data_IF_283491970957
#
_entry.id   IF_283491970957
#
_cell.length_a   1.000
_cell.length_b   1.000
_cell.length_c   1.000
_cell.angle_alpha   90.00
_cell.angle_beta   90.00
_cell.angle_gamma   90.00
#
_symmetry.space_group_name_H-M   'P 1'
#
loop_
_entity.id
_entity.type
_entity.pdbx_description
1 polymer ?
#
# COMPACT_ATOMS: atom_id res chain seq x y z
N UNK A 1 -11.88 -0.45 10.23
CA UNK A 1 -11.07 -1.18 8.89
C UNK A 1 -10.07 -2.31 9.48
N UNK A 2 -10.48 -3.32 8.85
CA UNK A 2 -9.23 -4.48 9.35
C UNK A 2 -8.33 -3.86 8.98
N UNK A 3 -7.09 -4.54 10.09
CA UNK A 3 -5.57 -4.30 10.01
C UNK A 3 -4.83 -5.60 10.08
N UNK A 4 -3.96 -6.15 9.80
CA UNK A 4 -2.83 -7.43 10.35
C UNK A 4 -1.83 -6.79 10.24
N UNK A 5 -0.57 -7.79 11.07
CA UNK A 5 0.94 -7.50 10.59
C UNK A 5 1.07 -9.13 11.27
N UNK A 6 2.53 -9.51 10.57
CA UNK A 6 3.51 -10.85 11.02
C UNK A 6 4.58 -10.24 10.44
N UNK A 7 5.42 -10.59 11.79
CA UNK A 7 6.30 -10.78 12.00
C UNK A 7 7.03 -11.97 11.33
N UNK A 8 8.37 -12.28 9.80
CA UNK A 8 8.67 -13.47 9.43
C UNK A 8 9.96 -13.19 8.84
N UNK A 9 10.69 -13.84 9.95
CA UNK A 9 11.92 -13.65 9.71
C UNK A 9 12.58 -12.33 10.09
N UNK A 10 13.57 -11.40 9.13
CA UNK A 10 13.74 -10.14 8.51
C UNK A 10 12.61 -9.77 7.74
N UNK A 11 11.64 -10.10 7.80
CA UNK A 11 9.98 -9.12 6.83
C UNK A 11 9.25 -9.36 8.21
N UNK A 12 9.28 -7.80 8.26
CA UNK A 12 7.99 -7.20 8.48
C UNK A 12 6.78 -7.14 7.57
N UNK A 13 5.46 -7.50 8.26
CA UNK A 13 4.81 -7.56 7.08
C UNK A 13 3.19 -6.85 7.90
N UNK A 14 3.06 -5.69 6.98
CA UNK A 14 1.64 -4.76 7.62
C UNK A 14 0.55 -4.98 6.15
N UNK A 15 -0.79 -5.23 6.54
CA UNK A 15 -2.06 -5.08 6.04
C UNK A 15 -2.96 -4.04 6.89
N UNK A 16 -3.74 -3.43 5.85
CA UNK A 16 -4.60 -2.90 6.11
C UNK A 16 -5.81 -2.25 4.59
N UNK A 17 -7.10 -3.05 5.51
CA UNK A 17 -7.91 -3.01 4.25
C UNK A 17 -8.08 -4.41 3.90
N UNK A 18 -9.50 -4.29 3.18
CA UNK A 18 -9.69 -5.82 2.62
C UNK A 18 -9.39 -5.56 0.59
N UNK A 19 -8.37 -6.38 -0.21
CA UNK A 19 -8.20 -6.71 -0.96
C UNK A 19 -9.01 -7.67 -1.79
N UNK A 20 -10.32 -7.37 -3.04
CA UNK A 20 -10.95 -7.98 -3.01
C UNK A 20 -10.51 -8.33 -4.88
N UNK A 21 -10.85 -9.87 -5.75
CA UNK A 21 -10.20 -10.25 -7.00
C UNK A 21 -11.33 -8.98 -7.76
N UNK A 22 -10.28 -8.54 -8.93
CA UNK A 22 -10.88 -7.59 -9.94
C UNK A 22 -10.29 -6.13 -9.47
N UNK A 23 -9.48 -6.18 -7.81
CA UNK A 23 -8.89 -4.98 -7.22
C UNK A 23 -7.54 -4.62 -8.55
N UNK A 24 -7.20 -3.05 -8.69
CA UNK A 24 -6.34 -2.77 -9.89
C UNK A 24 -5.03 -2.33 -8.87
N UNK A 25 -4.05 -3.65 -9.31
CA UNK A 25 -2.87 -3.83 -8.27
C UNK A 25 -1.84 -2.55 -8.62
N UNK A 26 -1.14 -1.73 -7.73
CA UNK A 26 -0.20 -0.72 -7.91
C UNK A 26 0.70 -1.05 -6.99
N UNK A 27 1.98 -1.84 -7.70
CA UNK A 27 3.39 -2.12 -6.35
C UNK A 27 3.96 -0.51 -6.80
N UNK A 28 4.70 -0.55 -5.29
CA UNK A 28 5.53 0.07 -5.10
C UNK A 28 6.63 -0.40 -4.65
N UNK A 29 8.27 -0.04 -5.34
CA UNK A 29 9.49 -0.44 -4.76
C UNK A 29 9.56 -2.21 -5.30
N UNK A 30 10.96 -2.41 -4.80
CA UNK A 30 11.17 -4.03 -5.29
C UNK A 30 11.17 -5.08 -4.55
N UNK A 31 10.63 -5.99 -4.56
CA UNK A 31 10.38 -7.40 -3.91
C UNK A 31 11.32 -8.35 -4.31
N UNK A 32 12.23 -7.91 -4.79
CA UNK A 32 14.02 -8.43 -4.74
C UNK A 32 14.66 -7.82 -3.80
N UNK A 33 14.32 -6.79 -3.29
CA UNK A 33 15.03 -6.34 -2.23
C UNK A 33 14.39 -6.05 -0.65
N UNK A 34 13.28 -7.22 -0.68
CA UNK A 34 12.67 -7.56 0.22
C UNK A 34 12.17 -6.06 0.73
N UNK A 35 11.29 -4.94 0.38
CA UNK A 35 11.17 -3.70 0.80
C UNK A 35 10.04 -2.98 -0.66
N UNK A 36 8.90 -3.27 -0.23
CA UNK A 36 8.11 -3.18 -1.36
C UNK A 36 6.46 -2.78 -0.76
N UNK A 37 5.63 -1.96 -1.75
CA UNK A 37 4.24 -2.29 -1.32
C UNK A 37 3.14 -2.40 -2.35
N UNK A 38 2.42 -3.36 -2.22
CA UNK A 38 0.81 -2.89 -3.12
C UNK A 38 -0.13 -2.68 -3.00
N UNK A 39 -1.18 -1.72 -3.14
CA UNK A 39 -1.52 -1.13 -3.30
C UNK A 39 -2.95 -1.26 -4.10
N UNK A 40 -3.68 -1.93 -3.31
CA UNK A 40 -5.33 -2.08 -4.25
C UNK A 40 -6.62 -1.33 -4.59
N UNK A 41 -6.51 -1.16 -5.56
CA UNK A 41 -7.57 -0.01 -5.75
C UNK A 41 -8.80 -0.46 -6.53
N UNK A 42 -9.44 0.22 -6.03
CA UNK A 42 -11.21 0.11 -6.31
C UNK A 42 -11.75 1.14 -6.94
N UNK A 43 -12.45 0.93 -8.33
CA UNK A 43 -12.57 2.97 -8.47
C UNK A 43 -11.78 3.69 -8.18
N UNK A 44 -10.56 3.56 -8.53
CA UNK A 44 -9.72 4.29 -8.32
C UNK A 44 -9.10 5.00 -7.15
N UNK A 45 -10.10 4.22 -6.03
CA UNK A 45 -9.95 4.89 -4.53
C UNK A 45 -8.56 3.49 -3.50
N UNK A 46 -8.09 4.04 -2.91
CA UNK A 46 -7.24 2.69 -2.18
C UNK A 46 -8.37 1.76 -1.01
N UNK A 47 -8.58 0.83 -1.53
CA UNK A 47 -9.64 -0.70 -0.60
C UNK A 47 -8.78 -1.47 0.19
N UNK A 48 -6.92 -1.37 -0.27
CA UNK A 48 -6.32 -2.35 0.90
C UNK A 48 -4.40 -1.86 0.54
N UNK A 49 -3.94 -1.78 1.43
CA UNK A 49 -2.34 -2.00 1.01
C UNK A 49 -1.94 -2.79 2.12
N UNK A 50 -0.71 -3.60 1.20
CA UNK A 50 0.07 -5.03 1.52
C UNK A 50 1.40 -4.24 1.94
N UNK A 51 2.27 -3.96 2.83
CA UNK A 51 3.75 -3.77 2.50
C UNK A 51 4.06 -4.93 3.61
N UNK A 52 5.65 -4.60 3.14
CA UNK A 52 6.87 -5.71 3.06
C UNK A 52 8.08 -4.91 3.64
N UNK A 53 8.56 -4.86 4.70
CA UNK A 53 9.50 -3.69 5.35
C UNK A 53 9.26 -2.37 4.91
N UNK A 54 8.66 -1.94 4.49
CA UNK A 54 7.66 -0.61 3.78
C UNK A 54 6.68 0.22 5.08
N UNK A 55 7.01 0.79 6.21
CA UNK A 55 6.36 1.45 6.98
C UNK A 55 5.59 2.65 6.36
N UNK A 56 6.41 3.56 5.71
CA UNK A 56 5.48 4.68 5.26
C UNK A 56 4.71 4.34 4.41
N UNK A 57 4.64 3.35 3.59
CA UNK A 57 3.90 2.97 2.92
C UNK A 57 1.84 2.59 3.35
N UNK A 58 2.81 1.66 4.59
CA UNK A 58 1.45 0.92 5.09
C UNK A 58 0.77 2.56 5.55
N UNK A 59 1.21 2.98 6.32
CA UNK A 59 1.13 4.53 7.20
C UNK A 59 -0.09 4.98 5.90
N UNK A 60 0.60 5.79 5.14
CA UNK A 60 -0.11 6.61 4.18
C UNK A 60 -1.10 5.47 3.62
N UNK A 61 -1.02 4.19 2.96
CA UNK A 61 -2.21 3.68 2.33
C UNK A 61 -3.47 3.11 3.62
N UNK A 62 -3.06 2.78 4.63
CA UNK A 62 -4.11 2.98 5.71
C UNK A 62 -4.33 4.67 5.66
N UNK A 63 -3.99 5.61 5.77
CA UNK A 63 -4.35 7.14 5.58
C UNK A 63 -5.61 7.48 4.52
N UNK A 64 -5.14 6.79 2.97
CA UNK A 64 -5.93 6.78 1.73
C UNK A 64 -6.89 6.18 1.64
N UNK A 65 -6.43 4.75 2.64
CA UNK A 65 -8.18 4.07 2.53
C UNK A 65 -9.48 4.95 3.42
N UNK A 66 -8.30 5.38 4.69
CA UNK A 66 -9.59 5.91 5.81
C UNK A 66 -10.60 7.34 4.90
N UNK A 67 -9.60 7.91 4.06
CA UNK A 67 -10.12 8.83 3.29
C UNK A 67 -11.20 8.58 1.89
N UNK A 68 -11.08 7.33 1.42
CA UNK A 68 -11.53 7.05 0.46
C UNK A 68 -11.58 7.89 -0.57
N UNK A 69 -11.04 9.16 -0.99
CA UNK A 69 -10.58 9.67 -1.83
C UNK A 69 -9.74 9.00 -3.79
N UNK A 70 -10.21 9.28 -4.40
CA UNK A 70 -9.18 8.66 -5.65
C UNK A 70 -7.91 9.11 -5.88
N UNK A 71 -6.94 8.00 -6.34
CA UNK A 71 -5.90 8.36 -5.99
C UNK A 71 -5.02 8.20 -7.25
N UNK A 72 -3.78 8.98 -7.98
CA UNK A 72 -2.95 8.74 -8.63
C UNK A 72 -1.80 7.30 -8.83
N UNK A 73 -2.68 6.67 -9.51
CA UNK A 73 -1.69 5.01 -9.65
C UNK A 73 -0.48 5.49 -10.03
N UNK A 74 0.09 6.32 -10.90
CA UNK A 74 1.36 6.40 -11.72
C UNK A 74 2.08 7.15 -10.09
N UNK A 75 1.19 8.26 -9.64
CA UNK A 75 2.30 8.89 -8.68
C UNK A 75 2.82 8.14 -7.55
N UNK A 76 1.43 7.10 -6.98
CA UNK A 76 1.79 5.84 -6.00
C UNK A 76 2.36 5.13 -6.50
N UNK A 77 3.07 4.70 -7.91
CA UNK A 77 3.95 3.26 -7.97
C UNK A 77 5.53 3.82 -7.97
N UNK A 78 5.52 5.33 -8.73
CA UNK A 78 6.73 5.89 -8.60
C UNK A 78 7.49 6.54 -6.98
N UNK A 79 8.44 5.48 -6.69
CA UNK A 79 9.88 6.12 -5.27
C UNK A 79 10.18 6.82 -5.59
N UNK A 80 10.10 7.79 -6.72
CA UNK A 80 10.90 9.15 -6.40
C UNK A 80 10.32 10.06 -5.66
N UNK A 81 8.88 10.01 -5.70
CA UNK A 81 7.82 10.44 -4.59
C UNK A 81 7.83 10.23 -3.54
N UNK A 82 8.03 11.05 -2.36
CA UNK A 82 8.06 10.62 -1.21
C UNK A 82 6.36 10.49 -0.61
N UNK A 83 6.28 8.88 0.09
CA UNK A 83 5.06 8.56 0.35
C UNK A 83 4.26 9.87 1.46
N UNK A 84 4.59 10.98 2.15
CA UNK A 84 4.13 11.95 2.71
C UNK A 84 3.28 13.02 2.31
N UNK A 85 3.74 13.07 0.91
CA UNK A 85 2.82 13.73 0.01
C UNK A 85 2.00 13.54 -0.77
N UNK A 86 1.53 12.07 -0.74
CA UNK A 86 0.74 11.31 -1.31
C UNK A 86 -0.44 10.95 -0.65
N UNK A 87 -0.63 11.08 0.78
CA UNK A 87 -2.10 11.41 1.93
C UNK A 87 -1.91 12.81 2.71
#
# INVERSE_FOLDING_TARGET
MPWFWSDQYDLKLQIAGLAQPGDTLVQRGDPGQRKFAVFHLRGGKMAAVEAVNAAPEYLIGKKLIAEGKPVDAAKLADVSIPMKTLG
#
